data_IF_468944084387
#
_entry.id   IF_468944084387
#
_cell.length_a   1.000
_cell.length_b   1.000
_cell.length_c   1.000
_cell.angle_alpha   90.00
_cell.angle_beta   90.00
_cell.angle_gamma   90.00
#
_symmetry.space_group_name_H-M   'P 1'
#
loop_
_entity.id
_entity.type
_entity.pdbx_description
1 polymer ?
#
# COMPACT_ATOMS: atom_id res chain seq x y z
N UNK A 1 135.30 33.21 -21.62
CA UNK A 1 134.88 33.09 -22.60
C UNK A 1 133.26 32.27 -22.93
N UNK A 2 132.56 33.65 -23.44
CA UNK A 2 131.09 32.89 -23.85
C UNK A 2 130.87 31.77 -24.51
N UNK A 3 130.10 30.38 -24.29
CA UNK A 3 130.26 29.50 -25.00
C UNK A 3 128.90 29.47 -25.79
N UNK A 4 128.11 29.69 -27.15
CA UNK A 4 126.66 29.87 -27.31
C UNK A 4 125.76 29.00 -27.16
N UNK A 5 124.52 29.45 -27.09
CA UNK A 5 123.31 28.55 -26.97
C UNK A 5 123.39 27.91 -28.17
N UNK A 6 123.02 26.46 -27.91
CA UNK A 6 122.59 25.76 -29.00
C UNK A 6 121.29 25.68 -29.28
N UNK A 7 120.95 25.70 -30.86
CA UNK A 7 119.31 25.79 -30.94
C UNK A 7 118.39 25.09 -30.65
N UNK A 8 116.90 25.68 -31.16
CA UNK A 8 115.85 25.82 -30.72
C UNK A 8 115.40 24.36 -31.46
N UNK A 9 114.79 23.09 -30.94
CA UNK A 9 114.59 21.99 -30.55
C UNK A 9 112.72 21.87 -31.71
N UNK A 10 112.61 20.88 -32.71
CA UNK A 10 111.15 21.18 -33.50
C UNK A 10 110.24 21.45 -32.50
N UNK A 11 109.17 21.84 -32.75
CA UNK A 11 107.56 21.76 -31.95
C UNK A 11 107.17 20.65 -32.52
N UNK A 12 106.31 19.89 -30.76
CA UNK A 12 105.73 18.94 -31.28
C UNK A 12 104.28 19.48 -32.15
N UNK A 13 103.93 18.64 -33.30
CA UNK A 13 102.59 18.79 -33.94
C UNK A 13 101.60 19.37 -32.70
N UNK A 14 100.79 20.13 -33.62
CA UNK A 14 99.20 20.17 -33.24
C UNK A 14 98.11 19.16 -33.30
N UNK A 15 98.07 18.68 -31.83
CA UNK A 15 96.83 17.69 -32.01
C UNK A 15 95.35 18.27 -32.32
N UNK A 16 94.97 17.82 -33.64
CA UNK A 16 93.66 17.88 -33.86
C UNK A 16 92.64 17.95 -32.87
N UNK A 17 91.31 18.73 -32.69
CA UNK A 17 90.15 18.64 -31.58
C UNK A 17 89.39 17.47 -31.69
N UNK A 18 89.49 16.07 -31.17
CA UNK A 18 88.71 15.42 -31.35
C UNK A 18 87.22 15.52 -31.17
N UNK A 19 86.29 15.36 -31.99
CA UNK A 19 84.99 15.68 -31.69
C UNK A 19 84.38 14.96 -31.19
N UNK A 20 83.38 14.55 -30.47
CA UNK A 20 82.87 13.92 -29.45
C UNK A 20 82.08 12.85 -30.29
N UNK A 21 82.01 11.49 -30.56
CA UNK A 21 81.37 10.45 -31.30
C UNK A 21 79.96 10.84 -30.86
N UNK A 22 78.94 10.30 -31.36
CA UNK A 22 77.41 10.03 -30.56
C UNK A 22 77.44 9.34 -30.40
N UNK A 23 76.38 9.53 -28.90
CA UNK A 23 76.66 8.86 -28.06
C UNK A 23 74.93 8.03 -28.55
N UNK A 24 74.69 6.52 -28.27
CA UNK A 24 73.46 5.86 -28.61
C UNK A 24 72.59 6.67 -27.31
N UNK A 25 71.14 7.26 -27.78
CA UNK A 25 70.07 7.10 -27.12
C UNK A 25 70.22 5.68 -25.55
N UNK A 26 70.11 6.41 -24.44
CA UNK A 26 70.24 5.30 -23.22
C UNK A 26 69.18 4.38 -23.42
N UNK A 27 68.98 3.00 -23.18
CA UNK A 27 68.53 2.11 -23.11
C UNK A 27 67.31 2.26 -22.46
N UNK A 28 66.16 1.51 -23.23
CA UNK A 28 64.68 1.70 -22.21
C UNK A 28 65.07 1.11 -21.18
N UNK A 29 64.53 1.98 -20.01
CA UNK A 29 64.61 1.34 -18.49
C UNK A 29 63.42 0.08 -18.64
N UNK A 30 63.79 -1.02 -17.82
CA UNK A 30 62.51 -2.59 -18.20
C UNK A 30 61.83 -1.53 -17.23
N UNK A 31 60.65 -1.96 -17.51
CA UNK A 31 59.04 -1.76 -16.13
C UNK A 31 60.23 -2.19 -15.06
N UNK A 32 59.58 -1.52 -14.02
CA UNK A 32 60.06 -2.09 -12.47
C UNK A 32 58.90 -3.47 -12.25
N UNK A 33 59.43 -4.41 -12.04
CA UNK A 33 58.66 -5.27 -11.54
C UNK A 33 57.65 -5.18 -10.55
N UNK A 34 56.76 -4.93 -10.70
CA UNK A 34 55.42 -4.69 -9.88
C UNK A 34 55.32 -5.71 -8.86
N UNK A 35 55.38 -4.99 -7.71
CA UNK A 35 55.05 -5.79 -6.56
C UNK A 35 54.11 -7.07 -7.01
N UNK A 36 54.52 -8.70 -6.11
CA UNK A 36 52.90 -9.44 -6.12
C UNK A 36 52.53 -8.57 -5.36
N UNK A 37 50.82 -8.45 -5.57
CA UNK A 37 49.44 -8.26 -4.67
C UNK A 37 49.79 -9.46 -3.53
N UNK A 38 49.77 -9.00 -2.46
CA UNK A 38 49.98 -9.67 -1.01
C UNK A 38 48.47 -10.82 -1.17
N UNK A 39 49.11 -12.04 -0.73
CA UNK A 39 48.03 -12.71 -0.81
C UNK A 39 46.80 -12.27 0.08
N UNK A 40 45.55 -12.58 -0.06
CA UNK A 40 44.12 -12.54 0.46
C UNK A 40 44.54 -13.00 1.86
N UNK A 41 44.12 -11.97 2.88
CA UNK A 41 44.07 -12.53 4.11
C UNK A 41 43.31 -14.11 4.21
N UNK A 42 43.76 -15.62 4.43
CA UNK A 42 42.63 -16.62 4.67
C UNK A 42 41.22 -16.09 5.67
N UNK A 43 41.73 -15.35 6.67
CA UNK A 43 40.16 -15.21 7.23
C UNK A 43 39.38 -14.23 6.44
N UNK A 44 38.02 -14.63 6.55
CA UNK A 44 36.98 -13.48 5.92
C UNK A 44 36.86 -12.57 6.99
N UNK A 45 36.70 -11.10 6.34
CA UNK A 45 36.19 -10.24 7.27
C UNK A 45 35.01 -10.06 7.92
N UNK A 46 35.15 -10.12 9.41
CA UNK A 46 33.76 -10.11 10.22
C UNK A 46 33.10 -9.38 10.12
N UNK A 47 31.50 -9.28 10.38
CA UNK A 47 30.79 -8.20 10.50
C UNK A 47 30.98 -6.86 11.59
N UNK A 48 31.03 -5.92 10.72
CA UNK A 48 31.84 -4.40 11.67
C UNK A 48 33.34 -4.02 11.01
N UNK A 49 34.27 -4.93 10.48
CA UNK A 49 35.48 -4.64 10.10
C UNK A 49 35.27 -3.99 9.00
N UNK A 50 36.63 -3.18 8.28
CA UNK A 50 36.81 -2.48 7.61
C UNK A 50 37.42 -3.16 6.85
N UNK A 51 37.04 -3.77 5.25
CA UNK A 51 37.35 -4.47 4.00
C UNK A 51 38.17 -3.36 3.41
N UNK A 52 39.89 -3.80 3.34
CA UNK A 52 40.22 -3.48 2.99
C UNK A 52 40.22 -2.85 1.09
N UNK A 53 40.21 -2.63 0.10
CA UNK A 53 39.34 -2.49 -1.03
C UNK A 53 40.73 -2.27 -1.87
N UNK A 54 41.77 -2.74 -1.58
CA UNK A 54 42.96 -3.26 -2.24
C UNK A 54 43.56 -4.88 -2.41
N UNK A 55 43.08 -5.46 -1.17
CA UNK A 55 43.55 -6.44 -0.70
C UNK A 55 42.57 -7.56 -0.50
N UNK A 56 41.05 -6.69 -0.03
CA UNK A 56 40.03 -7.64 0.79
C UNK A 56 40.36 -8.20 2.00
N UNK A 57 41.08 -7.31 2.84
CA UNK A 57 41.55 -8.26 4.40
C UNK A 57 40.62 -7.26 5.22
N UNK A 58 39.83 -7.54 6.37
CA UNK A 58 39.33 -7.46 7.34
C UNK A 58 39.83 -7.00 8.57
N UNK A 59 39.88 -5.61 8.33
CA UNK A 59 40.48 -4.58 9.66
C UNK A 59 39.94 -4.26 10.97
N UNK A 60 40.01 -3.66 12.13
CA UNK A 60 39.59 -3.62 13.09
C UNK A 60 39.37 -1.97 13.13
N UNK A 61 37.79 -1.71 13.44
CA UNK A 61 37.88 -0.34 12.70
C UNK A 61 38.31 1.02 13.58
N UNK A 62 39.17 0.44 14.46
CA UNK A 62 39.99 1.71 14.93
C UNK A 62 41.36 1.79 13.83
N UNK A 63 41.54 0.62 12.94
CA UNK A 63 42.76 1.22 12.08
C UNK A 63 42.81 2.12 11.35
N UNK A 64 43.93 3.04 11.24
CA UNK A 64 43.83 3.44 10.02
C UNK A 64 44.85 2.94 8.70
N UNK A 65 45.48 2.28 8.86
CA UNK A 65 46.28 1.36 7.40
C UNK A 65 45.88 0.13 7.68
N UNK A 66 45.92 -1.11 6.32
CA UNK A 66 45.39 -2.33 6.08
C UNK A 66 47.11 -2.90 7.12
N UNK A 67 46.34 -3.72 7.43
CA UNK A 67 47.63 -5.10 8.44
C UNK A 67 47.82 -5.88 7.03
N UNK A 68 47.30 -6.21 5.96
CA UNK A 68 47.75 -6.85 5.32
C UNK A 68 48.73 -6.28 3.89
N UNK A 69 48.52 -5.07 3.74
CA UNK A 69 48.97 -4.39 2.30
C UNK A 69 49.42 -3.33 2.45
N UNK A 70 49.18 -2.27 3.95
CA UNK A 70 49.46 -1.06 4.28
C UNK A 70 48.89 -0.08 3.56
N UNK A 71 47.79 -0.07 2.71
CA UNK A 71 46.93 0.81 2.15
C UNK A 71 45.59 1.44 2.93
N UNK A 72 45.58 2.76 2.96
CA UNK A 72 44.83 3.30 3.77
C UNK A 72 43.38 2.67 4.03
N UNK A 73 43.15 2.91 4.87
CA UNK A 73 41.53 2.71 5.32
C UNK A 73 40.38 3.33 5.44
N UNK A 74 40.93 5.07 4.94
CA UNK A 74 39.58 6.28 5.16
C UNK A 74 38.74 5.67 4.49
N UNK A 75 38.78 5.18 3.24
CA UNK A 75 37.71 4.90 2.52
C UNK A 75 37.01 3.26 2.36
N UNK A 76 37.51 2.86 3.32
CA UNK A 76 37.53 1.58 3.55
C UNK A 76 35.50 1.69 4.02
N UNK A 77 35.12 0.30 3.32
CA UNK A 77 33.71 0.17 3.53
C UNK A 77 33.84 -1.07 4.86
N UNK A 78 32.81 -0.83 5.92
CA UNK A 78 33.00 -1.80 6.81
C UNK A 78 31.76 -2.47 6.20
N UNK A 79 32.17 -3.85 6.69
CA UNK A 79 31.49 -5.27 6.60
C UNK A 79 30.19 -5.05 7.30
N UNK A 80 29.33 -4.88 6.19
CA UNK A 80 28.04 -5.37 7.17
C UNK A 80 27.33 -6.20 7.54
N UNK A 81 26.70 -6.13 9.16
CA UNK A 81 25.99 -7.54 9.21
C UNK A 81 24.53 -7.80 8.52
N UNK A 82 24.61 -8.69 7.83
CA UNK A 82 23.52 -9.28 6.95
C UNK A 82 22.52 -9.50 7.71
N UNK A 83 21.16 -9.05 7.20
CA UNK A 83 19.89 -9.03 7.78
C UNK A 83 19.36 -10.42 7.88
N UNK A 84 18.48 -10.36 8.80
CA UNK A 84 17.95 -11.75 8.65
C UNK A 84 17.33 -12.41 7.58
N UNK A 85 16.48 -11.39 6.92
CA UNK A 85 15.76 -11.68 5.74
C UNK A 85 16.66 -12.42 4.94
N UNK A 86 18.07 -11.50 4.15
CA UNK A 86 19.29 -12.04 3.53
C UNK A 86 19.83 -13.30 4.01
N UNK A 87 19.86 -13.90 5.24
CA UNK A 87 20.25 -15.08 5.65
C UNK A 87 19.10 -15.90 5.05
N UNK A 88 17.98 -15.86 5.52
CA UNK A 88 16.85 -16.97 4.97
C UNK A 88 16.82 -17.33 3.63
N UNK A 89 16.72 -16.26 2.78
CA UNK A 89 17.18 -16.29 1.13
C UNK A 89 18.65 -17.07 0.37
N UNK A 90 19.55 -16.40 1.17
CA UNK A 90 20.84 -16.53 1.02
C UNK A 90 21.90 -17.62 2.11
N UNK A 91 21.56 -18.47 2.44
CA UNK A 91 22.03 -19.03 3.48
C UNK A 91 23.69 -19.21 3.49
N UNK A 92 24.19 -18.78 4.80
CA UNK A 92 26.00 -18.50 4.31
C UNK A 92 26.50 -20.52 4.08
N UNK A 93 27.35 -20.47 3.17
CA UNK A 93 28.09 -21.52 2.54
C UNK A 93 28.89 -22.36 3.74
N UNK A 94 28.59 -23.63 3.76
CA UNK A 94 28.93 -24.17 5.04
C UNK A 94 30.11 -24.06 4.59
N UNK A 95 30.73 -24.13 6.29
CA UNK A 95 32.75 -24.59 6.15
C UNK A 95 32.54 -26.33 5.67
N UNK A 96 33.70 -25.92 4.82
CA UNK A 96 34.24 -27.27 4.42
C UNK A 96 35.24 -28.33 5.52
N UNK A 97 34.45 -28.91 5.08
CA UNK A 97 34.55 -30.01 6.45
C UNK A 97 36.01 -30.56 5.52
N UNK A 98 36.77 -30.91 7.15
CA UNK A 98 38.34 -31.19 6.88
C UNK A 98 38.37 -32.86 6.23
N UNK A 99 39.10 -32.71 4.84
CA UNK A 99 40.04 -33.86 4.58
C UNK A 99 39.60 -35.21 5.33
N UNK A 100 39.01 -36.28 5.19
CA UNK A 100 38.93 -37.58 6.09
C UNK A 100 37.48 -37.50 6.90
N UNK A 101 36.84 -36.27 6.79
CA UNK A 101 35.57 -36.49 7.84
C UNK A 101 34.74 -36.86 7.11
N UNK A 102 34.12 -38.21 7.75
CA UNK A 102 33.11 -39.16 7.44
C UNK A 102 31.49 -39.12 8.71
N UNK A 103 30.43 -38.20 7.63
CA UNK A 103 29.42 -37.85 8.81
C UNK A 103 29.03 -39.02 8.65
N UNK A 104 28.16 -39.61 10.17
CA UNK A 104 27.17 -40.81 10.46
C UNK A 104 26.19 -40.72 9.35
N UNK A 105 26.07 -42.16 8.47
CA UNK A 105 24.54 -41.96 7.95
C UNK A 105 23.38 -42.01 8.88
N UNK A 106 22.92 -40.88 8.84
CA UNK A 106 21.78 -40.82 10.14
C UNK A 106 20.51 -40.12 9.07
N UNK A 107 19.51 -41.09 8.42
CA UNK A 107 18.03 -41.12 7.79
C UNK A 107 17.57 -39.69 8.19
N UNK A 108 17.88 -38.52 8.11
CA UNK A 108 17.29 -37.41 8.41
C UNK A 108 15.62 -37.32 8.25
N UNK A 109 15.04 -37.19 8.64
CA UNK A 109 12.94 -37.18 8.42
C UNK A 109 13.09 -35.94 8.17
N UNK A 110 12.10 -35.72 6.66
CA UNK A 110 12.55 -34.41 5.91
C UNK A 110 11.48 -33.21 6.85
N UNK A 111 11.68 -33.11 7.71
CA UNK A 111 11.16 -32.17 8.81
C UNK A 111 10.80 -30.89 7.83
N UNK A 112 11.62 -30.21 7.33
CA UNK A 112 11.23 -28.72 6.35
C UNK A 112 10.59 -28.87 5.42
N UNK A 113 10.05 -30.23 4.57
CA UNK A 113 8.83 -29.97 3.59
C UNK A 113 7.42 -31.12 4.23
N UNK A 114 7.99 -31.32 5.29
CA UNK A 114 6.20 -31.97 6.24
C UNK A 114 5.94 -30.60 6.54
N UNK A 115 7.33 -30.09 7.39
CA UNK A 115 6.59 -28.74 7.55
C UNK A 115 5.78 -27.57 6.97
N UNK A 116 6.43 -27.82 5.92
CA UNK A 116 6.03 -26.42 4.24
C UNK A 116 4.38 -27.09 4.34
N UNK A 117 4.53 -28.47 4.35
CA UNK A 117 3.27 -29.05 3.75
C UNK A 117 1.75 -28.79 4.49
N UNK A 118 2.55 -29.26 5.80
CA UNK A 118 1.35 -28.79 6.76
C UNK A 118 1.08 -27.50 7.07
N UNK A 119 1.66 -26.71 6.80
CA UNK A 119 1.74 -25.06 7.21
C UNK A 119 0.90 -24.67 6.00
N UNK A 120 0.93 -25.01 4.75
CA UNK A 120 0.14 -24.93 3.14
C UNK A 120 -1.34 -25.90 3.68
N UNK A 121 -1.35 -26.96 4.23
CA UNK A 121 -2.78 -27.69 4.69
C UNK A 121 -3.49 -26.89 5.67
N UNK A 122 -2.67 -26.01 6.65
CA UNK A 122 -3.11 -25.27 7.59
C UNK A 122 -3.88 -23.86 7.26
N UNK A 123 -2.82 -23.66 6.32
CA UNK A 123 -3.77 -22.19 5.04
C UNK A 123 -4.82 -22.43 4.39
N UNK A 124 -4.85 -23.73 4.01
CA UNK A 124 -5.84 -24.12 2.97
C UNK A 124 -6.81 -24.88 4.04
N UNK A 125 -7.06 -24.81 5.17
CA UNK A 125 -8.23 -25.38 5.97
C UNK A 125 -8.96 -24.05 6.38
N UNK A 126 -7.96 -23.39 6.66
CA UNK A 126 -8.13 -22.00 7.44
C UNK A 126 -9.03 -21.15 6.16
N UNK A 127 -8.97 -20.91 4.67
CA UNK A 127 -9.29 -20.54 3.96
C UNK A 127 -10.86 -21.20 3.66
N UNK A 128 -10.58 -22.35 3.84
CA UNK A 128 -11.94 -23.52 3.61
C UNK A 128 -12.98 -23.26 4.28
N UNK A 129 -12.63 -23.47 5.98
CA UNK A 129 -13.32 -22.98 7.02
C UNK A 129 -13.95 -21.74 7.31
N UNK A 130 -12.94 -20.80 6.76
CA UNK A 130 -13.58 -19.22 6.52
C UNK A 130 -14.30 -18.35 5.14
N UNK A 131 -14.72 -19.60 4.30
CA UNK A 131 -14.85 -19.32 2.82
C UNK A 131 -16.43 -18.21 2.88
N UNK A 132 -17.51 -18.43 3.92
CA UNK A 132 -18.23 -17.68 3.71
C UNK A 132 -18.04 -16.22 4.31
N UNK A 133 -17.15 -16.09 5.80
CA UNK A 133 -16.73 -14.86 5.91
C UNK A 133 -15.93 -13.78 4.89
N UNK A 134 -15.24 -15.13 4.05
CA UNK A 134 -14.02 -13.99 3.06
C UNK A 134 -15.36 -13.77 1.90
N UNK A 135 -16.18 -14.49 1.40
CA UNK A 135 -17.24 -13.84 0.39
C UNK A 135 -17.73 -12.73 0.67
N UNK A 136 -18.24 -12.72 2.45
CA UNK A 136 -19.02 -11.72 2.93
C UNK A 136 -18.04 -10.63 3.17
N UNK A 137 -17.10 -10.45 3.18
CA UNK A 137 -16.15 -8.95 3.41
C UNK A 137 -15.45 -8.94 2.12
N UNK A 138 -15.41 -10.34 0.82
CA UNK A 138 -15.64 -9.36 -0.21
C UNK A 138 -16.74 -8.91 -1.03
N UNK A 139 -17.93 -9.29 -0.66
CA UNK A 139 -18.81 -8.35 -0.98
C UNK A 139 -18.87 -7.15 -0.68
N UNK A 140 -18.95 -7.10 0.55
CA UNK A 140 -18.54 -5.93 1.79
C UNK A 140 -17.60 -4.94 1.63
N UNK A 141 -16.51 -5.36 0.81
CA UNK A 141 -15.01 -4.77 -0.20
C UNK A 141 -16.41 -3.56 -1.48
N UNK A 142 -16.37 -4.60 -2.44
CA UNK A 142 -17.02 -4.29 -3.49
C UNK A 142 -17.97 -3.41 -3.52
N UNK A 143 -18.78 -3.67 -2.19
CA UNK A 143 -20.17 -3.05 -2.71
C UNK A 143 -19.98 -1.39 -1.70
N UNK A 144 -18.89 -1.56 -1.26
CA UNK A 144 -18.28 -0.37 -0.93
C UNK A 144 -17.44 0.89 -1.86
N UNK A 145 -16.57 -0.09 -2.82
CA UNK A 145 -16.08 0.72 -4.02
C UNK A 145 -16.82 0.77 -5.14
N UNK A 146 -17.95 -0.01 -5.23
CA UNK A 146 -19.21 -0.11 -6.63
C UNK A 146 -19.73 0.32 -6.19
N UNK A 147 -21.02 0.03 -5.15
CA UNK A 147 -22.26 0.44 -4.90
C UNK A 147 -22.45 1.82 -4.82
N UNK A 148 -22.09 3.19 -5.04
CA UNK A 148 -21.73 4.36 -4.85
C UNK A 148 -22.72 4.85 -5.85
N UNK A 149 -23.32 4.48 -6.62
CA UNK A 149 -24.28 4.66 -8.09
C UNK A 149 -25.56 4.81 -7.79
N UNK A 150 -25.61 5.80 -8.26
CA UNK A 150 -27.23 6.43 -7.76
C UNK A 150 -28.29 5.49 -8.62
N UNK A 151 -29.54 4.99 -8.19
CA UNK A 151 -30.42 4.31 -8.96
C UNK A 151 -31.58 4.65 -8.45
N UNK A 152 -32.36 5.34 -9.71
CA UNK A 152 -33.73 6.43 -9.78
C UNK A 152 -34.61 5.41 -9.65
N UNK A 153 -35.41 5.77 -9.13
CA UNK A 153 -37.03 5.01 -9.49
C UNK A 153 -38.04 5.53 -10.63
N UNK A 154 -38.35 4.35 -10.91
CA UNK A 154 -39.40 4.94 -12.24
C UNK A 154 -40.93 5.38 -11.65
N UNK A 155 -41.35 5.14 -10.53
CA UNK A 155 -42.78 5.40 -10.12
C UNK A 155 -42.63 5.67 -8.80
N UNK A 156 -43.15 6.82 -7.94
CA UNK A 156 -43.52 7.23 -6.81
C UNK A 156 -44.92 7.25 -6.08
N UNK A 157 -45.38 6.76 -5.18
CA UNK A 157 -46.65 6.39 -4.79
C UNK A 157 -46.61 7.04 -3.21
N UNK A 158 -47.22 8.19 -2.48
CA UNK A 158 -47.04 7.56 -1.16
C UNK A 158 -48.57 7.31 -0.84
N UNK A 159 -48.69 7.13 0.81
CA UNK A 159 -50.09 6.62 1.47
C UNK A 159 -50.54 7.89 1.51
N UNK A 160 -50.20 8.94 1.37
CA UNK A 160 -50.98 9.90 1.35
C UNK A 160 -50.16 11.39 1.35
N UNK A 161 -50.40 12.87 0.89
CA UNK A 161 -49.49 13.75 0.55
C UNK A 161 -50.37 14.76 0.48
N UNK A 162 -49.80 15.74 1.01
CA UNK A 162 -50.56 17.63 1.11
C UNK A 162 -50.15 17.70 -0.54
N UNK A 163 -51.16 18.75 -0.87
CA UNK A 163 -50.94 19.11 -2.20
C UNK A 163 -49.70 20.38 -2.83
N UNK A 164 -48.78 20.60 -2.00
CA UNK A 164 -47.74 21.56 -1.67
C UNK A 164 -46.67 20.52 -1.22
N UNK A 165 -46.83 19.69 -0.79
CA UNK A 165 -45.51 18.69 -0.27
C UNK A 165 -46.02 16.98 -1.15
N UNK A 166 -46.57 17.28 -1.84
CA UNK A 166 -46.36 15.44 -3.35
C UNK A 166 -45.56 14.27 -2.94
N UNK A 167 -45.72 13.31 -3.09
CA UNK A 167 -44.31 12.41 -3.11
C UNK A 167 -43.02 12.54 -4.45
N UNK A 168 -43.59 13.36 -5.10
CA UNK A 168 -42.37 13.71 -5.79
C UNK A 168 -41.21 14.34 -5.25
N UNK A 169 -41.77 15.21 -4.68
CA UNK A 169 -40.72 16.19 -3.50
C UNK A 169 -39.54 15.65 -2.95
N UNK A 170 -39.81 14.22 -2.33
CA UNK A 170 -38.68 13.32 -1.88
C UNK A 170 -37.42 12.64 -3.09
N UNK A 171 -37.50 13.06 -4.09
CA UNK A 171 -36.15 12.57 -5.11
C UNK A 171 -36.18 13.41 -6.13
N UNK A 172 -36.83 14.83 -5.93
CA UNK A 172 -36.19 16.17 -6.96
C UNK A 172 -34.72 16.33 -6.92
N UNK A 173 -33.90 16.25 -6.04
CA UNK A 173 -32.93 16.37 -5.42
C UNK A 173 -32.28 17.55 -4.99
N UNK A 174 -33.62 18.51 -4.77
CA UNK A 174 -33.77 19.54 -4.22
C UNK A 174 -33.75 19.27 -2.10
N UNK A 175 -33.03 19.84 -1.52
CA UNK A 175 -32.81 20.09 -0.22
C UNK A 175 -33.67 21.01 0.48
N UNK A 176 -34.82 21.71 0.34
CA UNK A 176 -35.62 22.39 0.78
C UNK A 176 -36.74 22.56 0.39
N UNK A 177 -37.07 20.84 -0.77
CA UNK A 177 -38.64 20.64 -0.57
C UNK A 177 -38.87 19.16 -0.17
N UNK A 178 -39.75 19.20 0.05
CA UNK A 178 -40.40 17.50 1.07
C UNK A 178 -41.38 16.71 0.48
N UNK A 179 -42.06 15.96 0.91
CA UNK A 179 -43.05 14.51 0.82
C UNK A 179 -43.44 14.81 2.57
N UNK A 180 -44.48 14.80 2.41
CA UNK A 180 -45.26 15.13 3.74
C UNK A 180 -46.88 14.39 4.05
N UNK A 181 -47.40 13.41 4.75
CA UNK A 181 -48.36 12.71 4.54
C UNK A 181 -49.62 14.02 4.49
N UNK A 182 -50.90 13.59 4.08
CA UNK A 182 -51.61 15.21 4.27
C UNK A 182 -52.60 14.80 5.14
N UNK A 183 -52.57 13.85 6.15
CA UNK A 183 -53.18 14.42 7.85
C UNK A 183 -52.00 14.98 8.87
N UNK A 184 -51.94 15.78 9.78
CA UNK A 184 -50.90 16.14 10.90
C UNK A 184 -51.02 15.25 11.98
N UNK A 185 -49.54 15.04 12.14
CA UNK A 185 -49.18 14.36 13.47
C UNK A 185 -48.10 13.24 13.48
N UNK A 186 -48.10 12.29 14.11
CA UNK A 186 -46.83 11.72 14.32
C UNK A 186 -46.91 10.83 12.72
N UNK A 187 -47.52 10.31 11.56
CA UNK A 187 -47.63 10.01 10.03
C UNK A 187 -47.32 8.65 10.52
N UNK A 188 -47.47 7.74 11.41
CA UNK A 188 -46.83 6.34 11.79
C UNK A 188 -47.55 5.54 10.91
N UNK A 189 -46.82 5.04 10.41
CA UNK A 189 -47.54 4.30 9.62
C UNK A 189 -48.11 4.68 7.79
N UNK A 190 -47.77 5.82 7.96
CA UNK A 190 -47.52 6.54 6.36
C UNK A 190 -46.31 6.10 5.69
N UNK A 191 -46.36 5.61 3.99
CA UNK A 191 -45.13 5.30 3.37
C UNK A 191 -44.87 5.79 2.05
N UNK A 192 -44.19 5.78 1.33
CA UNK A 192 -43.37 5.99 0.13
C UNK A 192 -43.36 4.97 -0.76
N UNK A 193 -43.50 4.54 -1.56
CA UNK A 193 -43.02 3.22 -2.79
C UNK A 193 -43.04 3.64 -3.75
N UNK A 194 -41.55 3.06 -3.83
CA UNK A 194 -40.78 3.56 -5.31
C UNK A 194 -40.36 2.25 -6.13
N UNK A 195 -40.53 2.16 -6.98
CA UNK A 195 -40.34 1.18 -8.15
C UNK A 195 -39.38 1.44 -8.86
N UNK A 196 -38.52 0.27 -9.28
CA UNK A 196 -37.25 0.59 -10.10
C UNK A 196 -37.50 -0.31 -11.88
N UNK A 197 -36.85 -0.13 -12.72
CA UNK A 197 -37.30 -0.19 -13.93
C UNK A 197 -36.58 -1.88 -13.93
N UNK A 198 -35.39 -2.05 -13.36
CA UNK A 198 -34.91 -3.41 -13.19
C UNK A 198 -34.58 -3.80 -11.89
N UNK A 199 -34.49 -5.02 -11.46
CA UNK A 199 -33.50 -5.59 -10.48
C UNK A 199 -31.88 -5.17 -10.50
N UNK A 200 -31.70 -4.30 -8.63
CA UNK A 200 -30.50 -4.21 -8.50
C UNK A 200 -30.07 -4.56 -7.24
N UNK A 201 -28.62 -4.53 -6.59
CA UNK A 201 -28.67 -4.69 -5.71
C UNK A 201 -28.81 -3.19 -4.73
N UNK A 202 -29.45 -3.22 -3.83
CA UNK A 202 -29.34 -2.33 -2.51
C UNK A 202 -28.32 -1.82 -1.61
N UNK A 203 -27.49 -0.99 -2.07
CA UNK A 203 -26.11 -1.05 -1.16
C UNK A 203 -26.03 0.04 0.22
N UNK A 204 -27.02 0.92 -0.41
CA UNK A 204 -26.82 2.34 0.49
C UNK A 204 -28.18 3.00 0.31
N UNK A 205 -29.01 3.79 1.06
CA UNK A 205 -30.14 4.69 1.12
C UNK A 205 -29.68 5.38 1.85
N UNK A 206 -29.84 6.84 1.47
CA UNK A 206 -29.63 8.17 2.38
C UNK A 206 -30.30 8.82 1.94
N UNK A 207 -31.42 9.91 3.33
CA UNK A 207 -32.14 10.27 3.67
C UNK A 207 -31.86 11.73 4.78
N UNK A 208 -32.57 12.68 3.75
CA UNK A 208 -32.57 14.26 4.80
C UNK A 208 -34.02 14.18 5.38
N UNK A 209 -33.73 14.06 6.56
CA UNK A 209 -35.63 13.86 7.39
C UNK A 209 -35.58 15.31 7.31
N UNK A 210 -36.98 15.48 7.50
CA UNK A 210 -37.48 16.80 8.30
C UNK A 210 -37.99 17.24 6.79
N UNK A 211 -38.64 18.73 6.84
CA UNK A 211 -38.81 19.30 5.77
C UNK A 211 -37.64 20.00 4.54
N UNK A 212 -36.52 20.36 5.03
CA UNK A 212 -35.05 21.42 4.76
C UNK A 212 -33.88 20.40 5.16
N UNK A 213 -33.01 21.26 4.86
CA UNK A 213 -31.29 20.65 5.24
C UNK A 213 -31.05 21.84 6.12
N UNK A 214 -31.59 22.98 6.00
CA UNK A 214 -31.62 24.36 6.96
C UNK A 214 -31.92 24.14 8.03
N UNK A 215 -31.62 24.39 8.92
CA UNK A 215 -31.50 23.83 10.39
C UNK A 215 -33.22 24.58 10.87
N UNK A 216 -33.52 26.11 10.63
CA UNK A 216 -34.87 26.78 11.11
C UNK A 216 -35.57 26.25 10.15
N UNK A 217 -35.92 25.60 9.14
CA UNK A 217 -37.05 25.25 8.64
C UNK A 217 -37.12 23.56 8.98
N UNK A 218 -36.39 22.97 9.17
CA UNK A 218 -36.18 21.84 9.79
C UNK A 218 -36.72 21.67 11.00
N UNK A 219 -36.73 22.80 12.62
CA UNK A 219 -36.87 22.94 13.44
C UNK A 219 -38.42 23.22 13.45
N UNK A 220 -39.20 23.61 12.44
CA UNK A 220 -40.51 24.27 12.54
C UNK A 220 -41.44 22.96 12.14
N UNK A 221 -40.66 22.11 11.87
CA UNK A 221 -41.70 20.23 11.53
C UNK A 221 -41.16 19.17 12.45
N UNK A 222 -41.81 18.26 12.15
CA UNK A 222 -41.64 16.83 12.78
C UNK A 222 -40.76 16.36 11.81
N UNK A 223 -39.93 15.30 12.14
CA UNK A 223 -39.31 14.09 11.16
C UNK A 223 -39.26 12.73 11.64
N UNK A 224 -38.90 11.92 10.91
CA UNK A 224 -38.64 10.74 11.50
C UNK A 224 -37.37 9.93 12.45
N UNK A 225 -37.93 9.20 13.21
CA UNK A 225 -36.62 8.56 14.11
C UNK A 225 -36.46 7.49 13.50
N UNK A 226 -37.59 6.65 13.18
CA UNK A 226 -37.21 5.49 12.38
C UNK A 226 -38.32 5.47 11.23
N UNK A 227 -37.36 5.09 10.11
CA UNK A 227 -38.17 4.37 9.13
C UNK A 227 -38.21 2.86 8.75
N UNK A 228 -38.83 2.50 8.37
CA UNK A 228 -38.77 0.83 7.91
C UNK A 228 -38.90 0.66 6.88
N UNK A 229 -37.46 0.59 6.32
CA UNK A 229 -37.41 -0.32 4.60
C UNK A 229 -38.05 -1.53 4.21
N UNK A 230 -38.91 -1.54 3.25
CA UNK A 230 -39.41 -3.07 3.14
C UNK A 230 -38.84 -2.90 1.67
N UNK A 231 -38.02 -3.98 1.28
CA UNK A 231 -37.67 -3.99 -0.43
C UNK A 231 -38.29 -5.38 -0.44
N UNK A 232 -38.82 -4.92 -2.22
CA UNK A 232 -39.55 -6.16 -2.95
C UNK A 232 -38.33 -6.95 -3.55
N UNK A 233 -38.26 -7.94 -3.86
CA UNK A 233 -36.89 -8.93 -4.95
C UNK A 233 -37.80 -8.52 -6.23
N UNK A 234 -37.26 -9.06 -7.02
CA UNK A 234 -37.56 -9.75 -8.60
C UNK A 234 -37.83 -11.48 -8.06
N UNK A 235 -37.71 -12.08 -7.12
CA UNK A 235 -38.52 -13.25 -6.83
C UNK A 235 -39.82 -13.03 -5.74
N UNK A 236 -40.09 -11.66 -5.58
CA UNK A 236 -41.20 -11.30 -5.00
C UNK A 236 -41.13 -11.83 -3.33
N UNK A 237 -39.93 -11.64 -3.36
CA UNK A 237 -39.62 -11.78 -1.57
C UNK A 237 -39.36 -10.46 -0.97
N UNK A 238 -39.62 -10.51 0.43
CA UNK A 238 -39.94 -9.10 0.86
C UNK A 238 -38.81 -9.55 1.92
N UNK A 239 -37.65 -8.40 2.04
CA UNK A 239 -37.03 -8.03 3.16
C UNK A 239 -37.36 -6.81 4.09
N UNK A 240 -37.13 -7.03 5.22
CA UNK A 240 -37.23 -5.37 6.07
C UNK A 240 -36.30 -5.24 6.63
N UNK A 241 -35.70 -3.87 6.82
CA UNK A 241 -34.62 -3.11 7.49
C UNK A 241 -35.10 -2.04 8.13
N UNK A 242 -34.50 -1.41 9.35
CA UNK A 242 -35.24 -0.37 10.26
C UNK A 242 -34.05 0.71 9.78
N UNK A 243 -34.29 1.85 9.96
CA UNK A 243 -33.48 2.69 9.61
C UNK A 243 -33.76 4.08 10.46
N UNK A 244 -32.74 3.85 11.61
CA UNK A 244 -32.87 4.49 12.43
C UNK A 244 -31.90 6.49 11.99
N UNK A 245 -32.76 7.18 12.93
CA UNK A 245 -32.37 8.50 11.97
C UNK A 245 -32.32 9.68 13.38
N UNK A 246 -31.10 10.32 13.66
CA UNK A 246 -30.73 11.07 14.56
C UNK A 246 -31.42 12.46 14.27
N UNK A 247 -31.80 13.52 15.21
CA UNK A 247 -32.93 14.24 15.28
C UNK A 247 -31.88 15.59 15.21
N UNK A 248 -31.18 15.47 13.59
CA UNK A 248 -30.14 16.63 13.06
C UNK A 248 -30.71 16.54 11.64
N UNK A 249 -30.07 18.14 11.09
CA UNK A 249 -30.69 18.04 9.70
C UNK A 249 -29.16 17.37 8.84
N UNK A 250 -29.52 17.85 7.64
CA UNK A 250 -28.45 16.85 6.52
C UNK A 250 -28.88 15.60 6.64
N UNK A 251 -27.65 14.79 5.14
CA UNK A 251 -28.30 13.33 4.29
C UNK A 251 -27.48 12.14 5.78
N UNK A 252 -28.21 11.36 6.23
CA UNK A 252 -27.93 10.71 6.67
C UNK A 252 -27.75 9.15 6.38
N UNK A 253 -27.43 8.14 6.38
CA UNK A 253 -27.23 6.46 5.70
C UNK A 253 -27.23 5.25 5.97
N UNK A 254 -28.28 4.40 5.61
CA UNK A 254 -28.15 3.06 6.28
C UNK A 254 -27.66 2.18 4.92
N UNK A 255 -27.56 0.99 5.10
CA UNK A 255 -26.95 0.40 4.68
C UNK A 255 -27.26 -1.30 4.12
N UNK A 256 -28.03 -1.44 3.83
CA UNK A 256 -29.40 -3.10 3.87
C UNK A 256 -28.82 -4.03 3.05
N UNK A 257 -28.01 -3.84 2.37
CA UNK A 257 -27.25 -5.00 1.03
C UNK A 257 -28.34 -6.09 0.70
N UNK A 258 -28.99 -5.48 0.62
CA UNK A 258 -29.71 -6.88 0.11
C UNK A 258 -30.38 -7.03 -2.02
N UNK A 259 -30.26 -7.65 -2.15
CA UNK A 259 -30.13 -7.79 -3.73
C UNK A 259 -31.26 -8.01 -4.33
N UNK A 260 -31.28 -8.14 -5.88
CA UNK A 260 -32.39 -8.19 -6.87
C UNK A 260 -34.21 -7.10 -6.74
N UNK A 261 -33.26 -5.78 -5.82
CA UNK A 261 -34.82 -5.28 -5.16
C UNK A 261 -35.06 -4.61 -6.64
N UNK A 262 -36.53 -4.38 -6.42
CA UNK A 262 -37.18 -4.25 -7.60
C UNK A 262 -38.41 -3.17 -7.19
N UNK A 263 -38.61 -3.06 -5.88
CA UNK A 263 -39.05 -2.21 -5.20
C UNK A 263 -39.20 -1.99 -3.66
N UNK A 264 -39.33 -0.87 -3.38
CA UNK A 264 -38.86 -0.58 -2.06
C UNK A 264 -39.67 0.05 -1.45
N UNK A 265 -40.14 -0.21 -0.11
CA UNK A 265 -41.60 0.32 0.59
C UNK A 265 -40.84 1.36 1.78
N UNK A 266 -41.15 2.54 2.17
CA UNK A 266 -40.32 3.33 3.33
C UNK A 266 -41.49 3.87 3.99
N UNK A 267 -41.73 3.27 5.09
CA UNK A 267 -42.90 3.54 6.17
C UNK A 267 -42.09 4.59 7.26
N UNK A 268 -42.72 5.61 7.76
CA UNK A 268 -42.97 6.18 9.16
C UNK A 268 -43.05 4.95 10.07
N UNK A 269 -41.99 4.74 10.95
CA UNK A 269 -42.38 3.87 12.16
C UNK A 269 -42.14 4.64 13.74
N UNK A 270 -41.49 5.81 13.65
CA UNK A 270 -41.67 6.69 14.57
C UNK A 270 -41.06 8.36 14.20
N UNK A 271 -41.48 9.36 14.88
CA UNK A 271 -41.16 10.68 14.49
C UNK A 271 -40.91 11.26 15.96
N UNK A 272 -39.37 12.31 15.49
CA UNK A 272 -39.28 13.21 16.63
C UNK A 272 -39.87 14.74 16.28
N UNK A 273 -40.34 15.33 17.70
CA UNK A 273 -41.01 16.60 17.60
C UNK A 273 -42.65 16.82 17.32
N UNK A 274 -43.11 15.40 16.79
CA UNK A 274 -44.52 15.40 16.52
C UNK A 274 -45.29 15.84 17.33
N UNK A 275 -46.23 17.02 16.99
CA UNK A 275 -47.74 17.34 17.57
C UNK A 275 -48.86 16.74 16.78
N UNK A 276 -50.50 16.85 17.38
CA UNK A 276 -51.03 16.88 16.22
C UNK A 276 -51.48 17.88 15.26
N UNK A 277 -50.66 19.12 15.06
CA UNK A 277 -50.26 19.65 14.17
C UNK A 277 -49.34 20.01 13.70
N UNK A 278 -48.33 19.65 13.69
CA UNK A 278 -47.00 19.10 13.10
C UNK A 278 -47.22 18.39 11.66
N UNK A 279 -46.92 18.15 10.28
CA UNK A 279 -46.44 17.56 9.69
C UNK A 279 -45.18 17.16 9.88
N UNK A 280 -44.84 15.81 10.09
CA UNK A 280 -43.28 14.60 9.41
C UNK A 280 -43.52 15.28 8.14
N UNK A 281 -42.08 15.42 7.64
CA UNK A 281 -41.75 15.60 6.51
C UNK A 281 -40.40 14.61 6.17
N UNK A 282 -39.61 14.35 4.82
CA UNK A 282 -38.99 13.34 4.43
C UNK A 282 -38.73 14.51 3.35
N UNK A 283 -37.19 15.49 3.04
CA UNK A 283 -37.31 15.64 2.13
C UNK A 283 -36.05 15.30 1.19
N UNK A 284 -35.56 14.58 1.19
CA UNK A 284 -34.70 13.77 0.09
C UNK A 284 -34.18 12.09 0.71
N UNK A 285 -34.76 11.38 -0.43
CA UNK A 285 -34.34 9.70 -0.26
C UNK A 285 -33.48 9.40 -1.53
N UNK A 286 -32.67 8.76 -1.18
CA UNK A 286 -31.86 8.46 -2.76
C UNK A 286 -31.08 7.03 -2.18
N UNK A 287 -31.42 6.30 -3.61
CA UNK A 287 -31.02 4.61 -3.88
C UNK A 287 -29.31 4.50 -4.41
N UNK A 288 -28.60 4.13 -3.89
CA UNK A 288 -27.57 3.55 -4.21
C UNK A 288 -27.06 2.03 -4.44
N UNK A 289 -26.58 1.76 -5.63
CA UNK A 289 -26.51 0.40 -5.91
C UNK A 289 -25.54 0.38 -6.81
N UNK A 290 -26.03 -1.23 -7.45
CA UNK A 290 -25.14 -1.69 -8.66
C UNK A 290 -26.02 -2.88 -9.03
N UNK A 291 -25.61 -3.03 -10.48
CA UNK A 291 -26.14 -4.46 -10.89
C UNK A 291 -25.98 -5.66 -10.43
#
# INVERSE_FOLDING_TARGET
MLAPPPRPKPAPAAVAPTQPAPVKPGTPQAPRPQRPAPKADDTPPQPGDLVCGRCGAGNTPTRRFCRACGTSLADAPVAQRRSWWSRLWRPDPRVARAAGYRPPRRRRFPTRPVVVILVIGALVAVVLAFRPEIERARIALVDRVQGNTAVNPVAIAASSELPDRPAAQIRDGATNLAWSPATPGDGVGQFVDFAFGQPFRLTRVLVIPGASDVEKDFLEGSSPEVLTLTATTSAGTQQTVEIPLDDRVGLQSASPAIDDVVAVRLTISSTFRATPETHVAIAEVEFRGRD
#
